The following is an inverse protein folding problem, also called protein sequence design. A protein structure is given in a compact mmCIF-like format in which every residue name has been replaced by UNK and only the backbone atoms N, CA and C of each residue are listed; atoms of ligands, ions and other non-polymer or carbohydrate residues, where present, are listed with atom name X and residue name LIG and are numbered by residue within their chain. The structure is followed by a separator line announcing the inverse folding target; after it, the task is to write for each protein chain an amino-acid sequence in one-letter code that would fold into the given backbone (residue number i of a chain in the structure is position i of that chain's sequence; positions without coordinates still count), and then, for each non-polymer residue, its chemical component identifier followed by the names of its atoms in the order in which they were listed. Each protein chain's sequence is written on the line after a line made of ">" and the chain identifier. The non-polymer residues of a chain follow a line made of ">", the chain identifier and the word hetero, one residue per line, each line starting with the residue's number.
data_IF_169779271668
#
_entry.id   IF_169779271668
#
_cell.length_a   1.000
_cell.length_b   1.000
_cell.length_c   1.000
_cell.angle_alpha   90.00
_cell.angle_beta   90.00
_cell.angle_gamma   90.00
#
_symmetry.space_group_name_H-M   'P 1'
#
loop_
_entity.id
_entity.type
_entity.pdbx_description
1 polymer ?
#
# COMPACT_ATOMS: atom_id res chain seq x y z
N UNK A 1 13.40 -10.86 7.29
CA UNK A 1 11.69 -11.68 7.39
C UNK A 1 11.69 -12.85 6.05
N UNK A 2 11.39 -13.80 6.79
CA UNK A 2 11.10 -15.15 6.28
C UNK A 2 10.29 -15.20 5.26
N UNK A 3 10.32 -15.65 4.02
CA UNK A 3 9.22 -15.62 2.60
C UNK A 3 8.18 -16.71 3.13
N UNK A 4 7.55 -16.68 4.28
CA UNK A 4 6.34 -17.43 4.96
C UNK A 4 5.95 -17.31 6.01
N UNK A 5 4.69 -16.16 6.03
CA UNK A 5 4.34 -15.69 7.44
C UNK A 5 3.66 -16.94 8.08
N UNK A 6 3.72 -17.43 9.51
CA UNK A 6 2.49 -18.58 9.73
C UNK A 6 1.50 -18.05 10.41
N UNK A 7 1.62 -16.57 10.25
CA UNK A 7 0.34 -15.32 10.80
C UNK A 7 -0.04 -14.91 9.95
N UNK A 8 -1.54 -14.47 9.68
CA UNK A 8 -1.95 -13.50 8.65
C UNK A 8 -1.33 -12.44 9.47
N UNK A 9 -1.51 -11.60 10.47
CA UNK A 9 -0.89 -10.40 11.59
C UNK A 9 -0.07 -10.51 12.34
N UNK A 10 1.37 -10.07 12.06
CA UNK A 10 1.89 -9.95 13.60
C UNK A 10 1.85 -8.15 13.81
N UNK A 11 1.40 -8.23 14.88
CA UNK A 11 1.38 -7.62 15.58
C UNK A 11 2.23 -7.61 16.69
N UNK A 12 2.46 -6.36 17.57
CA UNK A 12 2.71 -6.15 19.09
C UNK A 12 1.36 -6.43 19.86
N UNK A 13 1.34 -6.89 21.11
CA UNK A 13 -0.01 -7.01 21.61
C UNK A 13 -0.83 -5.84 21.93
N UNK A 14 0.05 -4.84 22.40
CA UNK A 14 -0.48 -3.12 22.63
C UNK A 14 -1.37 -2.60 20.97
N UNK A 15 -0.96 -2.99 20.02
CA UNK A 15 -1.42 -2.67 19.06
C UNK A 15 -3.01 -3.53 18.83
N UNK A 16 -2.52 -4.99 18.54
CA UNK A 16 -3.82 -5.66 18.93
C UNK A 16 -4.71 -5.49 19.34
N UNK A 17 -4.64 -5.18 20.91
CA UNK A 17 -5.57 -4.58 21.79
C UNK A 17 -5.91 -3.32 21.45
N UNK A 18 -5.49 -2.50 21.29
CA UNK A 18 -5.82 -1.18 20.47
C UNK A 18 -6.44 -1.92 19.08
N UNK A 19 -6.32 -2.30 18.09
CA UNK A 19 -7.73 -2.73 17.10
C UNK A 19 -8.53 -3.24 17.75
N UNK A 20 -8.34 -4.13 18.88
CA UNK A 20 -9.64 -4.67 19.38
C UNK A 20 -10.61 -4.00 19.70
N UNK A 21 -10.18 -2.82 20.60
CA UNK A 21 -11.08 -1.85 21.48
C UNK A 21 -11.87 -1.31 20.27
N UNK A 22 -10.87 -0.58 19.60
CA UNK A 22 -11.76 -0.18 18.03
C UNK A 22 -12.76 -0.97 17.41
N UNK A 23 -12.42 -2.16 17.13
CA UNK A 23 -13.68 -2.57 16.56
C UNK A 23 -14.85 -2.75 17.22
N UNK A 24 -14.46 -2.82 18.74
CA UNK A 24 -15.43 -2.97 19.43
C UNK A 24 -16.37 -1.91 19.64
N UNK A 25 -15.87 -0.80 19.27
CA UNK A 25 -16.63 0.79 19.57
C UNK A 25 -16.88 1.37 18.31
N UNK A 26 -16.98 0.67 17.29
CA UNK A 26 -16.90 1.70 16.26
C UNK A 26 -18.15 1.64 16.03
N UNK A 27 -18.61 2.99 15.32
CA UNK A 27 -19.81 3.43 15.20
C UNK A 27 -20.25 4.09 13.52
N UNK A 28 -19.15 3.65 13.02
CA UNK A 28 -19.29 4.17 11.58
C UNK A 28 -20.09 3.19 10.75
N UNK A 29 -19.56 3.09 9.15
CA UNK A 29 -20.14 2.62 7.69
C UNK A 29 -19.26 1.28 7.71
N UNK A 30 -19.31 -0.10 8.28
CA UNK A 30 -18.98 -1.09 8.69
C UNK A 30 -18.56 -1.61 7.34
N UNK A 31 -18.58 -1.20 6.42
CA UNK A 31 -17.88 -1.59 4.60
C UNK A 31 -16.44 -0.62 5.21
N UNK A 32 -16.60 0.50 6.01
CA UNK A 32 -14.82 1.30 6.01
C UNK A 32 -14.24 -0.25 7.42
N UNK A 33 -15.16 -0.46 8.29
CA UNK A 33 -14.09 -1.09 8.92
C UNK A 33 -13.10 -2.28 8.34
N UNK A 34 -14.28 -3.17 7.39
CA UNK A 34 -13.84 -4.30 6.55
C UNK A 34 -12.78 -3.83 5.99
N UNK A 35 -13.26 -2.33 4.82
CA UNK A 35 -11.86 -2.19 4.18
C UNK A 35 -10.50 -1.86 4.95
N UNK A 36 -10.81 -1.16 6.05
CA UNK A 36 -9.41 -1.05 7.18
C UNK A 36 -8.59 -2.22 7.61
N UNK A 37 -9.00 -2.98 7.63
CA UNK A 37 -9.06 -4.60 8.24
C UNK A 37 -8.14 -4.90 6.84
N UNK A 38 -8.74 -4.81 5.71
CA UNK A 38 -8.46 -5.82 5.07
C UNK A 38 -6.69 -4.82 4.39
N UNK A 39 -6.90 -3.61 4.68
CA UNK A 39 -5.57 -2.66 4.24
C UNK A 39 -4.70 -3.12 5.28
N UNK A 40 -4.62 -3.58 6.43
CA UNK A 40 -4.02 -3.97 7.26
C UNK A 40 -3.16 -4.90 6.97
N UNK A 41 -4.20 -6.15 6.65
CA UNK A 41 -3.54 -7.63 6.33
C UNK A 41 -2.93 -7.54 5.05
N UNK A 42 -3.39 -6.46 3.58
CA UNK A 42 -2.49 -6.16 2.76
C UNK A 42 -1.16 -5.54 2.87
N UNK A 43 -1.25 -4.71 3.99
CA UNK A 43 -0.24 -3.78 4.86
C UNK A 43 1.05 -4.82 5.01
N UNK A 44 0.91 -6.20 6.21
CA UNK A 44 1.32 -7.07 6.33
C UNK A 44 1.95 -8.33 5.29
N UNK A 45 1.59 -8.17 4.34
CA UNK A 45 2.44 -8.89 3.01
C UNK A 45 3.14 -8.10 2.30
N UNK A 46 2.16 -7.05 2.05
CA UNK A 46 3.36 -6.21 1.02
C UNK A 46 3.66 -4.86 0.94
N UNK A 47 3.80 -4.37 2.66
CA UNK A 47 4.30 -3.27 3.11
C UNK A 47 3.44 -1.58 3.33
N UNK A 48 3.93 -1.28 3.45
CA UNK A 48 2.88 0.31 4.04
C UNK A 48 2.95 1.10 2.68
N UNK A 49 4.14 1.23 1.97
CA UNK A 49 4.70 1.61 0.39
C UNK A 49 3.49 1.27 -0.09
N UNK A 50 2.87 0.01 -0.33
CA UNK A 50 2.61 -0.42 -1.58
C UNK A 50 0.73 0.26 -0.98
N UNK A 51 0.55 0.06 0.38
CA UNK A 51 -0.57 0.76 0.76
C UNK A 51 -0.95 2.49 0.43
N UNK A 52 0.31 2.90 0.34
CA UNK A 52 0.17 4.40 -0.25
C UNK A 52 -0.11 4.67 -1.64
N UNK A 53 -0.04 3.44 -2.60
CA UNK A 53 -0.24 3.28 -3.71
C UNK A 53 -1.22 3.13 -4.44
N UNK A 54 -2.06 2.33 -3.40
CA UNK A 54 -3.61 1.70 -3.59
C UNK A 54 -4.21 2.72 -3.39
N UNK A 55 -4.07 3.64 -2.27
CA UNK A 55 -5.08 4.28 -1.30
C UNK A 55 -4.53 5.88 -1.45
N UNK A 56 -5.54 6.52 -1.78
CA UNK A 56 -5.17 8.11 -1.75
C UNK A 56 -5.09 8.70 -0.54
N UNK A 57 -4.42 9.66 -0.10
CA UNK A 57 -4.36 9.82 1.59
C UNK A 57 -5.16 10.28 2.42
N UNK A 58 -6.53 10.24 1.90
CA UNK A 58 -7.46 10.51 2.91
C UNK A 58 -8.09 9.59 3.39
N UNK A 59 -8.14 8.47 2.56
CA UNK A 59 -8.39 7.11 2.47
C UNK A 59 -7.39 6.42 3.50
N UNK A 60 -5.99 6.35 2.91
CA UNK A 60 -5.27 5.70 4.17
C UNK A 60 -5.28 6.38 5.26
N UNK A 61 -5.42 7.55 5.59
CA UNK A 61 -5.66 8.18 7.06
C UNK A 61 -7.36 7.71 8.03
N UNK A 62 -8.15 7.47 6.77
CA UNK A 62 -9.59 7.54 7.75
C UNK A 62 -9.06 6.10 8.00
N UNK A 63 -8.51 4.83 7.50
CA UNK A 63 -8.27 3.56 7.61
C UNK A 63 -7.16 3.27 8.92
N UNK A 64 -6.71 3.92 8.96
CA UNK A 64 -5.53 4.16 10.64
C UNK A 64 -6.12 4.66 11.60
N UNK A 65 -7.21 5.40 11.23
CA UNK A 65 -8.12 6.33 12.45
C UNK A 65 -9.29 5.24 12.83
N UNK A 66 -9.58 4.27 12.07
CA UNK A 66 -10.43 3.47 12.03
C UNK A 66 -10.19 2.28 13.14
N UNK A 67 -8.56 1.90 12.78
CA UNK A 67 -8.31 0.81 13.73
C UNK A 67 -7.26 1.37 15.01
N UNK A 68 -7.13 2.72 15.13
CA UNK A 68 -6.25 3.27 16.39
C UNK A 68 -5.17 3.18 16.16
N UNK A 69 -4.30 2.75 14.87
CA UNK A 69 -2.86 2.25 14.25
C UNK A 69 -2.30 3.37 13.33
N UNK A 70 -0.88 3.25 13.27
CA UNK A 70 -0.29 4.00 11.97
C UNK A 70 0.09 2.45 11.37
N UNK A 71 -0.32 2.93 10.13
CA UNK A 71 0.68 1.49 9.48
C UNK A 71 1.97 1.56 9.35
N UNK A 72 2.57 2.23 9.47
CA UNK A 72 4.25 2.29 8.99
C UNK A 72 4.82 2.08 10.04
N UNK A 73 4.01 1.71 11.60
CA UNK A 73 4.39 1.55 12.22
C UNK A 73 4.55 -0.21 12.45
N UNK A 74 3.02 -0.61 12.08
CA UNK A 74 2.61 -1.65 12.69
C UNK A 74 2.82 -3.02 10.95
N UNK A 75 2.96 -2.47 10.08
CA UNK A 75 3.85 -2.66 8.74
C UNK A 75 5.14 -2.47 8.17
N UNK A 76 5.41 -3.67 7.68
CA UNK A 76 6.74 -3.54 7.46
C UNK A 76 6.44 -2.18 5.73
N UNK A 77 8.10 -1.64 5.43
CA UNK A 77 8.25 -0.78 4.53
C UNK A 77 7.51 -1.00 3.24
N UNK A 78 8.43 -2.60 3.20
CA UNK A 78 8.00 -3.35 1.58
C UNK A 78 8.26 -4.41 2.06
N UNK A 79 7.77 -5.49 1.66
CA UNK A 79 7.77 -7.06 1.48
C UNK A 79 8.86 -7.62 0.20
N UNK A 80 9.25 -8.70 0.37
CA UNK A 80 10.23 -9.52 -1.00
C UNK A 80 8.98 -9.47 -1.48
N UNK A 81 7.71 -10.27 -1.27
CA UNK A 81 6.47 -10.55 -2.10
C UNK A 81 5.71 -8.88 -2.52
N UNK A 82 5.46 -8.03 -1.88
CA UNK A 82 5.57 -6.34 -2.50
C UNK A 82 6.88 -5.55 -3.31
N UNK A 83 7.90 -6.05 -3.30
CA UNK A 83 8.73 -5.91 -4.93
C UNK A 83 8.22 -6.77 -5.48
N UNK A 84 8.34 -8.24 -5.54
CA UNK A 84 7.64 -9.06 -6.32
C UNK A 84 6.40 -8.92 -7.36
N UNK A 85 5.46 -8.67 -6.57
CA UNK A 85 4.18 -8.38 -7.22
C UNK A 85 3.79 -7.44 -7.19
N UNK A 86 3.76 -5.94 -6.97
CA UNK A 86 3.50 -4.37 -7.02
C UNK A 86 4.06 -4.57 -7.98
N UNK A 87 3.40 -3.96 -9.23
CA UNK A 87 3.73 -2.96 -10.52
C UNK A 87 3.82 -1.56 -10.30
N UNK A 88 2.65 -0.99 -9.37
CA UNK A 88 2.76 0.03 -8.48
C UNK A 88 4.50 0.65 -8.25
N UNK A 89 4.37 -0.27 -7.43
CA UNK A 89 5.95 -0.33 -6.71
C UNK A 89 7.52 -0.37 -7.67
N UNK A 90 7.21 -1.08 -8.41
CA UNK A 90 8.31 -1.46 -9.52
C UNK A 90 8.37 -0.08 -10.58
N UNK A 91 7.31 0.58 -10.71
CA UNK A 91 7.32 2.03 -11.57
C UNK A 91 8.05 3.17 -10.15
N UNK A 92 7.91 2.86 -9.22
CA UNK A 92 8.23 4.11 -8.46
C UNK A 92 10.07 3.81 -8.38
N UNK A 93 10.19 2.34 -8.18
CA UNK A 93 11.68 2.27 -8.12
C UNK A 93 12.45 2.62 -9.01
N UNK A 94 11.82 2.35 -10.34
CA UNK A 94 12.26 2.68 -11.81
C UNK A 94 12.22 3.99 -12.27
N UNK A 95 11.25 4.93 -11.21
CA UNK A 95 11.31 6.72 -11.47
C UNK A 95 12.37 7.31 -10.61
N UNK A 96 13.02 6.38 -9.46
CA UNK A 96 13.84 6.96 -8.76
C UNK A 96 13.10 8.25 -7.59
N UNK A 97 11.54 7.94 -7.82
CA UNK A 97 11.13 9.07 -6.97
C UNK A 97 9.60 8.22 -6.02
N UNK A 98 9.46 7.74 -5.42
CA UNK A 98 8.19 7.13 -4.71
C UNK A 98 7.49 8.24 -4.31
N UNK A 99 7.86 9.81 -3.49
CA UNK A 99 6.63 10.57 -3.58
C UNK A 99 6.30 11.49 -4.66
N UNK A 100 6.97 11.73 -5.64
CA UNK A 100 6.05 11.86 -6.54
C UNK A 100 5.22 11.30 -7.43
N UNK A 101 5.44 9.94 -7.52
CA UNK A 101 4.21 8.73 -7.84
C UNK A 101 3.14 8.79 -6.92
N UNK A 102 3.07 8.34 -5.14
CA UNK A 102 2.16 8.69 -4.63
C UNK A 102 1.55 9.86 -4.51
N UNK A 103 2.24 11.63 -5.01
CA UNK A 103 1.59 12.73 -4.86
C UNK A 103 0.89 12.91 -6.07
N UNK A 104 0.55 12.15 -7.17
CA UNK A 104 0.47 11.76 -8.50
C UNK A 104 1.16 13.10 -9.28
N UNK A 105 2.41 13.35 -8.82
CA UNK A 105 3.05 14.24 -9.66
C UNK A 105 3.66 13.55 -10.79
N UNK A 106 3.76 12.94 -11.34
CA UNK A 106 4.49 11.93 -12.02
C UNK A 106 2.97 11.12 -12.32
N UNK A 107 2.34 10.95 -13.77
CA UNK A 107 1.49 10.01 -14.28
C UNK A 107 1.84 9.02 -15.02
N UNK A 108 1.44 7.97 -14.66
CA UNK A 108 2.05 6.19 -15.53
C UNK A 108 0.49 6.03 -15.97
N UNK A 109 -0.19 6.31 -17.33
CA UNK A 109 -1.03 6.37 -17.67
C UNK A 109 -1.21 4.72 -18.06
N UNK A 110 -2.20 4.11 -17.96
CA UNK A 110 -2.52 2.97 -18.00
C UNK A 110 -2.28 1.50 -17.04
N UNK A 111 -1.69 2.71 -15.90
CA UNK A 111 -0.96 1.51 -14.83
C UNK A 111 -1.74 0.20 -14.58
N UNK A 112 -2.91 0.08 -14.52
CA UNK A 112 -4.11 -1.03 -13.77
C UNK A 112 -4.28 -1.75 -15.21
N UNK A 113 -3.67 -1.64 -16.36
CA UNK A 113 -3.51 -2.93 -17.14
C UNK A 113 -2.46 -3.05 -17.50
N UNK A 114 -1.23 -2.63 -16.64
CA UNK A 114 -0.08 -3.13 -17.06
C UNK A 114 0.29 -5.01 -16.50
N UNK A 115 0.38 -5.93 -17.38
CA UNK A 115 0.67 -7.44 -16.66
C UNK A 115 1.69 -7.75 -16.19
N UNK A 116 2.77 -7.16 -16.28
CA UNK A 116 4.27 -7.43 -16.21
C UNK A 116 5.08 -6.48 -16.04
N UNK A 117 5.70 -6.58 -15.19
CA UNK A 117 7.22 -5.26 -14.85
C UNK A 117 7.76 -5.77 -15.90
N UNK A 118 7.66 -6.24 -16.72
CA UNK A 118 8.66 -5.90 -18.06
C UNK A 118 8.33 -4.99 -19.40
N UNK A 119 6.90 -4.56 -18.93
CA UNK A 119 6.68 -3.12 -20.00
C UNK A 119 6.80 -2.00 -19.09
N UNK A 120 6.35 -2.24 -18.05
CA UNK A 120 6.90 -1.14 -16.83
C UNK A 120 8.26 -0.07 -17.80
N UNK A 121 9.43 -0.79 -18.07
CA UNK A 121 10.57 -0.19 -18.31
C UNK A 121 10.03 0.98 -19.86
N UNK A 122 9.34 0.07 -20.58
CA UNK A 122 9.32 0.61 -21.75
C UNK A 122 7.93 2.41 -21.39
N UNK A 123 7.19 2.11 -20.60
CA UNK A 123 5.91 3.31 -20.50
C UNK A 123 6.71 4.38 -19.28
N UNK A 124 7.77 4.00 -18.47
CA UNK A 124 8.49 4.98 -17.88
C UNK A 124 9.12 5.42 -18.89
N UNK A 125 10.02 5.11 -19.40
CA UNK A 125 10.95 5.89 -20.34
C UNK A 125 10.49 6.45 -21.79
N UNK A 126 8.56 6.74 -22.16
CA UNK A 126 7.75 7.48 -22.58
C UNK A 126 7.60 8.62 -21.60
N UNK A 127 7.45 8.50 -20.22
CA UNK A 127 7.02 9.22 -19.56
C UNK A 127 8.26 10.34 -18.81
N UNK A 128 9.57 9.81 -19.17
CA UNK A 128 10.55 10.60 -19.06
C UNK A 128 11.15 11.39 -20.73
N UNK A 129 10.59 10.54 -21.91
CA UNK A 129 10.69 11.43 -22.88
C UNK A 129 9.50 12.56 -23.71
N UNK A 130 8.62 12.64 -22.52
CA UNK A 130 7.62 13.71 -22.41
C UNK A 130 6.82 13.49 -23.06
N UNK A 131 6.29 12.18 -23.75
CA UNK A 131 5.33 11.54 -25.13
C UNK A 131 3.76 11.56 -24.48
N UNK A 132 3.66 12.69 -23.37
CA UNK A 132 2.25 12.56 -23.13
C UNK A 132 1.46 13.56 -24.26
N UNK A 133 0.95 13.20 -25.12
CA UNK A 133 0.45 14.18 -26.71
C UNK A 133 -1.37 13.62 -25.81
#
# INVERSE_FOLDING_TARGET
>A
MTDNPKKLLILDEADEQTILQHLREYRGIGTTMESALGALIIGQYFGWRVLKLLHNPATYRKYEKVLGVEFKKVCPEITELGKKKSIGYAITEKLGSFWAVVMGKRKVPEKGMIANKDEVKKLVDKVDLGENK
#
